data_IF_932126852087
#
_entry.id   IF_932126852087
#
_cell.length_a   1.000
_cell.length_b   1.000
_cell.length_c   1.000
_cell.angle_alpha   90.00
_cell.angle_beta   90.00
_cell.angle_gamma   90.00
#
_symmetry.space_group_name_H-M   'P 1'
#
loop_
_entity.id
_entity.type
_entity.pdbx_description
1 polymer ?
#
# COMPACT_ATOMS: atom_id res chain seq x y z
N UNK A 1 17.83 59.23 -35.53
CA UNK A 1 18.67 57.79 -35.08
C UNK A 1 19.18 57.12 -33.62
N UNK A 2 19.43 58.17 -33.02
CA UNK A 2 20.01 58.00 -31.61
C UNK A 2 19.00 57.82 -30.71
N UNK A 3 17.97 58.08 -31.18
CA UNK A 3 16.51 58.55 -29.54
C UNK A 3 16.37 56.99 -29.42
N UNK A 4 15.93 56.12 -30.30
CA UNK A 4 15.78 54.73 -30.54
C UNK A 4 16.73 53.19 -29.78
N UNK A 5 17.73 54.21 -29.76
CA UNK A 5 18.64 53.14 -28.96
C UNK A 5 18.49 52.23 -27.84
N UNK A 6 18.58 53.40 -26.98
CA UNK A 6 17.23 52.60 -25.52
C UNK A 6 16.75 51.99 -25.47
N UNK A 7 15.64 52.37 -25.89
CA UNK A 7 14.33 51.63 -26.27
C UNK A 7 14.81 50.23 -26.81
N UNK A 8 15.59 49.64 -27.66
CA UNK A 8 16.15 48.57 -28.32
C UNK A 8 17.25 47.65 -27.34
N UNK A 9 17.90 48.44 -26.65
CA UNK A 9 18.66 47.79 -25.64
C UNK A 9 17.58 46.97 -24.45
N UNK A 10 16.71 48.04 -23.72
CA UNK A 10 15.71 47.46 -22.87
C UNK A 10 15.11 46.29 -23.67
N UNK A 11 14.43 46.56 -24.88
CA UNK A 11 13.54 45.77 -25.27
C UNK A 11 14.35 43.93 -25.65
N UNK A 12 15.72 44.30 -25.76
CA UNK A 12 16.51 42.84 -26.01
C UNK A 12 17.11 42.25 -24.39
N UNK A 13 17.05 43.48 -23.07
CA UNK A 13 17.54 43.33 -22.16
C UNK A 13 16.34 42.22 -21.37
N UNK A 14 14.66 42.62 -21.96
CA UNK A 14 13.54 42.27 -20.81
C UNK A 14 13.39 40.81 -21.88
N UNK A 15 13.40 40.48 -22.93
CA UNK A 15 13.64 39.76 -23.76
C UNK A 15 14.65 38.43 -23.06
N UNK A 16 15.51 38.88 -23.24
CA UNK A 16 16.95 38.28 -22.67
C UNK A 16 16.54 37.48 -21.23
N UNK A 17 15.86 38.37 -19.98
CA UNK A 17 15.41 38.21 -19.21
C UNK A 17 14.75 36.98 -18.97
N UNK A 18 13.30 36.95 -20.22
CA UNK A 18 12.27 36.60 -19.80
C UNK A 18 12.75 34.96 -20.20
N UNK A 19 13.65 34.91 -21.32
CA UNK A 19 14.05 33.33 -21.53
C UNK A 19 14.75 33.18 -20.50
N UNK A 20 15.95 33.75 -20.13
CA UNK A 20 16.57 33.16 -18.61
C UNK A 20 15.70 32.82 -17.51
N UNK A 21 14.67 33.36 -17.32
CA UNK A 21 13.77 33.19 -16.42
C UNK A 21 12.91 31.89 -16.73
N UNK A 22 12.67 31.66 -18.02
CA UNK A 22 11.60 30.25 -18.88
C UNK A 22 12.58 29.12 -18.64
N UNK A 23 14.17 29.13 -18.72
CA UNK A 23 15.04 28.23 -19.04
C UNK A 23 15.00 27.69 -16.99
N UNK A 24 15.25 28.93 -16.49
CA UNK A 24 15.60 28.49 -14.69
C UNK A 24 14.31 27.55 -14.74
N UNK A 25 13.13 28.65 -14.75
CA UNK A 25 12.10 27.32 -14.16
C UNK A 25 11.61 26.33 -14.76
N UNK A 26 12.20 25.74 -16.05
CA UNK A 26 11.91 24.70 -16.87
C UNK A 26 12.67 23.81 -16.24
N UNK A 27 13.94 24.03 -15.91
CA UNK A 27 15.10 23.16 -14.73
C UNK A 27 14.63 22.67 -13.85
N UNK A 28 14.09 23.86 -13.30
CA UNK A 28 13.41 23.55 -11.55
C UNK A 28 12.54 22.64 -11.74
N UNK A 29 11.10 22.56 -12.61
CA UNK A 29 10.25 21.46 -12.77
C UNK A 29 10.91 20.44 -12.97
N UNK A 30 12.42 20.32 -13.68
CA UNK A 30 12.60 18.86 -14.53
C UNK A 30 13.31 18.14 -12.92
N UNK A 31 14.37 19.50 -12.34
CA UNK A 31 14.59 18.96 -11.02
C UNK A 31 13.80 18.21 -10.31
N UNK A 32 12.76 18.72 -10.01
CA UNK A 32 11.08 18.41 -9.04
C UNK A 32 11.14 17.24 -9.53
N UNK A 33 10.76 17.11 -10.66
CA UNK A 33 10.14 15.71 -11.01
C UNK A 33 11.35 14.69 -11.17
N UNK A 34 12.68 14.50 -11.16
CA UNK A 34 13.96 13.54 -10.97
C UNK A 34 13.76 13.38 -9.52
N UNK A 35 13.44 14.15 -8.83
CA UNK A 35 13.46 14.16 -6.92
C UNK A 35 12.45 13.33 -6.72
N UNK A 36 11.28 13.80 -7.66
CA UNK A 36 9.53 12.64 -7.04
C UNK A 36 10.09 11.73 -7.29
N UNK A 37 10.94 11.16 -8.68
CA UNK A 37 10.70 9.62 -9.17
C UNK A 37 11.85 9.05 -8.47
N UNK A 38 12.92 9.58 -8.00
CA UNK A 38 13.95 9.11 -7.25
C UNK A 38 13.29 8.99 -5.63
N UNK A 39 12.60 9.56 -5.02
CA UNK A 39 11.70 9.51 -3.99
C UNK A 39 10.74 8.17 -3.57
N UNK A 40 9.91 7.99 -5.23
CA UNK A 40 9.31 6.81 -5.60
C UNK A 40 10.00 5.27 -5.38
N UNK A 41 11.20 5.45 -6.12
CA UNK A 41 11.55 4.25 -6.40
C UNK A 41 12.83 3.90 -4.93
N UNK A 42 13.06 4.13 -3.87
CA UNK A 42 13.71 4.82 -2.91
C UNK A 42 12.61 4.19 -1.93
N UNK A 43 11.32 4.39 -1.90
CA UNK A 43 10.07 4.04 -1.47
C UNK A 43 9.67 2.59 -1.50
N UNK A 44 9.41 2.42 -3.07
CA UNK A 44 9.58 1.06 -3.43
C UNK A 44 10.28 0.14 -3.18
N UNK A 45 11.81 0.46 -3.58
CA UNK A 45 12.70 -0.47 -2.97
C UNK A 45 12.80 -0.72 -1.50
N UNK A 46 12.52 -0.05 -0.54
CA UNK A 46 12.35 0.04 0.90
C UNK A 46 11.35 -1.03 1.43
N UNK A 47 10.26 -0.69 0.37
CA UNK A 47 8.88 -1.70 0.96
C UNK A 47 9.03 -3.10 0.52
N UNK A 48 9.96 -3.43 -0.73
CA UNK A 48 9.89 -4.57 -1.22
C UNK A 48 11.08 -5.35 -0.47
N UNK A 49 12.04 -4.20 0.37
CA UNK A 49 13.42 -5.47 0.89
C UNK A 49 12.37 -5.63 2.14
N UNK A 50 11.45 -4.84 3.08
CA UNK A 50 10.52 -5.23 4.20
C UNK A 50 10.08 -6.30 4.11
N UNK A 51 9.54 -6.44 2.71
CA UNK A 51 8.67 -7.53 2.43
C UNK A 51 9.15 -8.80 2.26
N UNK A 52 10.50 -8.47 1.65
CA UNK A 52 11.09 -9.91 1.08
C UNK A 52 11.83 -10.17 2.46
N UNK A 53 11.76 -9.20 4.10
CA UNK A 53 13.33 -9.80 5.11
C UNK A 53 12.73 -10.93 5.12
N UNK A 54 13.19 -11.94 5.32
CA UNK A 54 13.86 -13.15 6.33
C UNK A 54 12.18 -13.17 7.98
N UNK A 55 12.43 -11.93 8.11
CA UNK A 55 12.15 -12.02 9.47
C UNK A 55 10.54 -11.72 8.95
N UNK A 56 9.86 -10.57 8.01
CA UNK A 56 8.38 -10.78 7.79
C UNK A 56 7.97 -11.94 7.16
N UNK A 57 8.51 -12.90 6.36
CA UNK A 57 8.16 -14.23 6.03
C UNK A 57 8.14 -15.22 6.93
N UNK A 58 8.81 -15.01 7.63
CA UNK A 58 8.89 -16.19 8.83
C UNK A 58 7.57 -15.50 9.64
N UNK A 59 7.63 -14.48 10.36
CA UNK A 59 6.22 -14.17 10.90
C UNK A 59 4.70 -14.02 10.06
N UNK A 60 5.08 -13.37 8.67
CA UNK A 60 3.73 -14.07 7.74
C UNK A 60 3.91 -15.38 8.09
N UNK A 61 4.09 -16.51 7.79
CA UNK A 61 4.17 -17.97 7.68
C UNK A 61 3.32 -18.33 8.85
N UNK A 62 4.06 -17.70 9.96
CA UNK A 62 3.83 -18.32 11.14
C UNK A 62 1.57 -18.21 10.95
N UNK A 63 1.55 -16.91 11.10
CA UNK A 63 0.18 -16.34 10.93
C UNK A 63 -0.65 -17.28 9.69
N UNK A 64 0.06 -17.43 9.05
CA UNK A 64 -1.01 -18.71 7.95
C UNK A 64 -1.37 -20.01 8.27
N UNK A 65 -0.44 -20.12 9.46
CA UNK A 65 -0.44 -21.18 10.15
C UNK A 65 -0.97 -21.69 11.60
N UNK A 66 -1.65 -19.76 12.15
CA UNK A 66 -2.47 -19.92 12.58
C UNK A 66 -3.89 -20.46 13.29
N UNK A 67 -4.20 -21.77 13.83
CA UNK A 67 -5.39 -21.99 13.76
C UNK A 67 -6.50 -21.54 15.20
N UNK A 68 -7.68 -21.48 14.27
CA UNK A 68 -9.19 -21.33 15.53
C UNK A 68 -10.16 -21.42 14.73
N UNK A 69 -11.21 -21.92 15.78
CA UNK A 69 -12.55 -21.84 15.25
C UNK A 69 -13.81 -20.67 15.25
N UNK A 70 -13.16 -19.84 15.95
CA UNK A 70 -13.87 -18.55 16.09
C UNK A 70 -13.46 -17.48 16.92
N UNK A 71 -13.98 -16.21 17.22
CA UNK A 71 -13.15 -14.84 17.76
C UNK A 71 -12.93 -15.75 19.51
N UNK A 72 -13.71 -16.36 20.16
CA UNK A 72 -13.59 -16.45 21.37
C UNK A 72 -12.67 -17.28 22.01
N UNK A 73 -12.57 -18.16 20.88
CA UNK A 73 -11.02 -19.47 20.51
C UNK A 73 -9.79 -18.60 19.97
N UNK A 74 -9.81 -17.83 19.17
CA UNK A 74 -9.07 -16.95 19.02
C UNK A 74 -7.92 -15.77 19.94
N UNK A 75 -8.77 -15.40 20.84
CA UNK A 75 -8.84 -14.32 22.07
C UNK A 75 -8.16 -15.47 23.07
N UNK A 76 -8.78 -16.43 23.31
CA UNK A 76 -7.86 -17.53 24.58
C UNK A 76 -6.71 -17.88 23.79
N UNK A 77 -6.07 -18.23 22.78
CA UNK A 77 -5.28 -18.52 22.64
C UNK A 77 -3.75 -17.11 21.99
N UNK A 78 -4.45 -16.50 21.20
CA UNK A 78 -3.87 -15.42 20.89
C UNK A 78 -4.05 -13.78 20.95
N UNK A 79 -4.57 -13.55 22.32
CA UNK A 79 -5.18 -12.34 22.50
C UNK A 79 -3.37 -11.36 23.22
N UNK A 80 -3.65 -10.37 23.17
CA UNK A 80 -2.53 -9.80 23.58
C UNK A 80 -1.72 -10.20 25.29
N UNK A 81 -2.76 -10.32 25.87
CA UNK A 81 -2.64 -10.87 27.44
C UNK A 81 -2.35 -12.18 27.58
N UNK A 82 -2.39 -13.04 26.59
CA UNK A 82 -2.25 -14.54 26.61
C UNK A 82 -0.97 -15.04 25.63
N UNK A 83 -1.09 -14.52 24.53
CA UNK A 83 -0.01 -14.84 23.40
C UNK A 83 0.74 -13.41 22.91
N UNK A 84 1.58 -12.68 23.70
CA UNK A 84 2.13 -11.62 23.30
C UNK A 84 3.21 -11.97 21.88
N UNK A 85 3.76 -12.35 22.07
CA UNK A 85 4.69 -12.73 21.18
C UNK A 85 3.75 -12.77 19.32
N UNK A 86 2.96 -13.72 19.55
CA UNK A 86 1.68 -14.29 18.42
C UNK A 86 0.98 -12.61 17.89
N UNK A 87 0.69 -12.17 18.96
CA UNK A 87 0.31 -10.75 19.00
C UNK A 87 1.22 -9.13 18.33
N UNK A 88 2.74 -9.43 18.72
CA UNK A 88 3.25 -9.03 18.42
C UNK A 88 3.79 -8.93 16.41
N UNK A 89 3.92 -10.43 16.67
CA UNK A 89 3.73 -10.66 14.80
C UNK A 89 3.10 -10.53 13.71
N UNK A 90 1.54 -10.59 14.80
CA UNK A 90 0.22 -10.49 13.76
C UNK A 90 0.24 -8.96 13.56
N UNK A 91 0.41 -7.85 14.54
CA UNK A 91 0.45 -6.00 14.47
C UNK A 91 1.70 -5.93 13.61
N UNK A 92 3.19 -6.82 13.62
CA UNK A 92 3.92 -6.28 12.72
C UNK A 92 3.59 -6.23 11.29
N UNK A 93 2.97 -7.35 11.01
CA UNK A 93 2.31 -7.76 9.55
C UNK A 93 1.26 -7.00 9.27
N UNK A 94 -0.16 -6.50 10.34
CA UNK A 94 -0.79 -5.88 9.45
C UNK A 94 -0.42 -4.58 9.56
N UNK A 95 0.09 -3.79 10.43
CA UNK A 95 0.92 -2.61 10.46
C UNK A 95 1.86 -2.67 8.78
N UNK A 96 2.19 -3.42 8.74
CA UNK A 96 3.38 -3.21 7.06
C UNK A 96 1.72 -2.93 6.04
N UNK A 97 0.94 -4.13 6.09
CA UNK A 97 0.10 -3.73 4.89
C UNK A 97 -1.02 -2.56 5.19
N UNK A 98 -1.03 -1.86 6.16
CA UNK A 98 -1.84 -0.79 6.41
C UNK A 98 -0.85 0.30 6.13
N UNK A 99 0.20 0.85 6.05
CA UNK A 99 1.07 1.37 5.42
C UNK A 99 1.02 1.77 4.23
N UNK A 100 0.86 0.00 3.58
CA UNK A 100 1.26 -0.11 2.03
C UNK A 100 -0.23 0.64 1.80
N UNK A 101 -1.13 -0.12 1.83
CA UNK A 101 -2.60 0.77 1.74
C UNK A 101 -2.60 2.28 1.76
N UNK A 102 -2.04 2.76 2.96
CA UNK A 102 -1.92 4.18 3.19
C UNK A 102 -0.90 4.97 2.21
N UNK A 103 -0.43 4.45 1.27
CA UNK A 103 1.08 4.75 0.35
C UNK A 103 -0.02 4.88 -0.80
N UNK A 104 -0.69 3.76 -1.13
CA UNK A 104 -1.17 3.66 -2.19
C UNK A 104 -2.71 4.52 -2.54
N UNK A 105 -3.38 5.12 -1.42
CA UNK A 105 -4.79 5.72 -1.33
C UNK A 105 -4.11 7.20 -1.22
N UNK A 106 -2.56 7.15 -0.93
CA UNK A 106 -1.88 8.65 -1.18
C UNK A 106 -1.64 8.88 -2.72
N UNK A 107 -1.49 8.00 -3.43
CA UNK A 107 -0.90 7.74 -4.58
C UNK A 107 0.92 8.29 -4.45
N UNK A 108 1.74 7.73 -3.56
CA UNK A 108 3.03 7.77 -2.99
C UNK A 108 3.58 6.42 -3.38
N UNK A 109 2.73 5.29 -3.44
CA UNK A 109 3.15 4.03 -4.74
C UNK A 109 2.67 3.84 -5.88
N UNK A 110 3.10 2.97 -6.70
CA UNK A 110 2.43 2.50 -8.25
C UNK A 110 1.47 1.19 -7.48
N UNK A 111 0.40 1.08 -8.16
CA UNK A 111 -0.26 0.24 -7.84
C UNK A 111 0.53 -1.52 -8.53
N UNK A 112 0.64 -1.51 -9.44
CA UNK A 112 1.66 -2.21 -10.27
C UNK A 112 3.28 -2.53 -9.27
N UNK A 113 3.56 -1.95 -8.74
CA UNK A 113 4.69 -2.41 -8.03
C UNK A 113 4.30 -2.75 -6.48
N UNK A 114 3.13 -2.79 -6.00
CA UNK A 114 2.54 -3.12 -4.55
C UNK A 114 2.09 -4.63 -5.09
N UNK A 115 1.32 -4.57 -6.29
CA UNK A 115 0.56 -6.00 -6.85
C UNK A 115 1.82 -6.65 -7.07
N UNK A 116 2.69 -6.91 -7.72
CA UNK A 116 3.76 -7.74 -7.88
C UNK A 116 4.69 -7.73 -6.48
N UNK A 117 4.76 -7.02 -5.34
CA UNK A 117 5.77 -7.26 -4.07
C UNK A 117 4.63 -8.09 -2.97
N UNK A 118 2.81 -7.73 -3.43
CA UNK A 118 2.18 -8.20 -2.37
C UNK A 118 1.37 -8.87 -1.92
N UNK A 119 0.47 -8.54 -3.50
CA UNK A 119 -1.10 -8.83 -3.52
C UNK A 119 -1.37 -10.05 -2.90
N UNK A 120 -1.04 -11.28 -3.32
CA UNK A 120 -1.74 -12.26 -2.76
C UNK A 120 -1.51 -12.21 -1.29
N UNK A 121 -0.26 -12.41 -0.48
CA UNK A 121 -0.29 -12.08 0.80
C UNK A 121 -1.29 -11.60 1.20
N UNK A 122 -0.85 -10.17 0.63
CA UNK A 122 -2.09 -9.46 1.32
C UNK A 122 -3.50 -9.68 1.37
N UNK A 123 -3.92 -10.18 0.54
CA UNK A 123 -5.47 -10.83 -0.15
C UNK A 123 -5.60 -11.82 0.92
N UNK A 124 -4.53 -12.84 1.39
CA UNK A 124 -5.03 -14.09 2.47
C UNK A 124 -5.19 -13.32 3.66
N UNK A 125 -3.97 -12.61 4.04
CA UNK A 125 -3.66 -12.45 5.02
C UNK A 125 -5.35 -11.91 5.76
N UNK A 126 -5.70 -10.76 4.89
CA UNK A 126 -6.99 -9.82 4.90
C UNK A 126 -8.03 -10.70 5.35
N UNK A 127 -8.34 -11.72 4.37
CA UNK A 127 -9.10 -12.80 4.17
C UNK A 127 -9.28 -13.42 5.86
N UNK A 128 -8.30 -13.89 5.91
CA UNK A 128 -7.92 -14.76 7.63
C UNK A 128 -8.45 -14.04 8.46
N UNK A 129 -7.54 -12.59 8.86
CA UNK A 129 -8.28 -12.08 10.13
C UNK A 129 -9.23 -10.71 9.90
N UNK A 130 -9.90 -10.54 8.84
CA UNK A 130 -11.17 -9.74 8.84
C UNK A 130 -11.88 -9.97 10.30
N UNK A 131 -12.20 -11.37 10.31
CA UNK A 131 -13.64 -10.95 11.80
C UNK A 131 -12.55 -10.58 12.51
N UNK A 132 -11.20 -10.90 12.94
CA UNK A 132 -10.54 -10.71 13.98
C UNK A 132 -10.65 -9.24 14.39
N UNK A 133 -10.17 -8.42 13.27
CA UNK A 133 -10.21 -6.98 12.79
C UNK A 133 -11.71 -6.36 13.09
N UNK A 134 -12.41 -7.20 12.44
CA UNK A 134 -13.97 -6.52 12.45
C UNK A 134 -14.35 -6.70 14.47
N UNK A 135 -13.82 -7.37 15.38
CA UNK A 135 -14.04 -7.76 16.69
C UNK A 135 -13.39 -6.20 17.17
N UNK A 136 -12.48 -5.99 16.91
CA UNK A 136 -11.27 -5.17 17.74
C UNK A 136 -11.91 -3.80 17.11
N UNK A 137 -12.51 -3.56 16.23
CA UNK A 137 -13.17 -2.57 15.40
C UNK A 137 -14.37 -1.97 16.08
N UNK A 138 -15.10 -3.25 16.20
CA UNK A 138 -16.35 -3.12 17.30
C UNK A 138 -15.77 -2.87 19.14
N UNK A 139 -14.96 -3.62 19.21
CA UNK A 139 -14.99 -3.89 20.79
C UNK A 139 -13.94 -2.28 21.82
N UNK A 140 -12.58 -2.59 21.06
CA UNK A 140 -11.42 -1.38 21.29
C UNK A 140 -10.96 -0.27 20.75
N UNK A 141 -11.23 -0.36 19.38
CA UNK A 141 -10.11 0.48 18.61
C UNK A 141 -10.62 1.20 17.78
N UNK A 142 -11.78 1.33 17.52
CA UNK A 142 -12.67 1.69 16.78
C UNK A 142 -12.96 1.93 15.01
N UNK A 143 -13.86 2.20 14.69
CA UNK A 143 -14.24 1.51 13.05
C UNK A 143 -13.17 1.97 11.91
N UNK A 144 -12.33 2.59 12.27
CA UNK A 144 -11.15 3.08 11.37
C UNK A 144 -10.24 2.40 11.47
N UNK A 145 -10.02 1.58 12.15
CA UNK A 145 -9.10 0.56 12.87
C UNK A 145 -9.05 -0.73 11.24
N UNK A 146 -7.18 -0.31 10.98
CA UNK A 146 -6.93 -1.28 9.48
C UNK A 146 -7.57 -0.84 8.30
N UNK A 147 -8.25 0.27 8.50
CA UNK A 147 -9.16 1.23 6.75
C UNK A 147 -8.05 1.03 5.52
N UNK A 148 -6.25 0.84 5.40
CA UNK A 148 -5.85 1.25 4.67
C UNK A 148 -5.91 -0.47 4.09
N UNK A 149 -5.59 -0.91 5.40
CA UNK A 149 -5.69 -2.29 4.83
C UNK A 149 -6.27 -3.11 4.08
N UNK A 150 -7.99 -2.87 4.56
CA UNK A 150 -9.07 -3.33 3.68
C UNK A 150 -9.27 -2.88 2.31
N UNK A 151 -8.58 -1.30 2.01
CA UNK A 151 -8.65 -0.67 1.08
C UNK A 151 -7.56 -1.39 -0.34
N UNK A 152 -6.10 -2.06 0.85
CA UNK A 152 -5.20 -2.70 -0.01
C UNK A 152 -5.74 -3.91 -0.39
N UNK A 153 -6.37 -4.39 0.30
CA UNK A 153 -6.76 -6.00 0.03
C UNK A 153 -7.73 -6.24 -1.10
N UNK A 154 -9.11 -5.04 -1.05
CA UNK A 154 -9.79 -4.79 -1.83
C UNK A 154 -9.35 -4.29 -3.39
N UNK A 155 -8.22 -3.54 -3.16
CA UNK A 155 -7.83 -3.26 -5.25
C UNK A 155 -6.82 -4.19 -5.24
N UNK A 156 -6.11 -5.21 -4.18
CA UNK A 156 -4.86 -6.10 -4.65
C UNK A 156 -6.37 -7.30 -5.45
N UNK A 157 -7.12 -7.39 -4.43
CA UNK A 157 -7.96 -8.60 -5.13
C UNK A 157 -8.86 -8.59 -6.44
N UNK A 158 -9.41 -7.52 -6.97
CA UNK A 158 -9.90 -6.79 -8.16
C UNK A 158 -8.48 -7.26 -9.27
N UNK A 159 -7.45 -6.49 -8.31
CA UNK A 159 -6.38 -6.83 -9.48
C UNK A 159 -5.96 -8.46 -10.54
N UNK A 160 -6.11 -9.27 -8.79
CA UNK A 160 -5.95 -10.66 -8.96
C UNK A 160 -6.55 -11.37 -9.83
N UNK A 161 -8.28 -10.71 -9.66
CA UNK A 161 -9.82 -11.43 -10.59
C UNK A 161 -9.45 -11.02 -12.13
N UNK A 162 -9.50 -9.79 -12.75
CA UNK A 162 -8.99 -9.53 -14.05
C UNK A 162 -7.72 -9.96 -14.08
N UNK A 163 -6.65 -10.27 -13.60
CA UNK A 163 -6.01 -11.04 -14.01
C UNK A 163 -5.53 -12.80 -14.31
N UNK A 164 -6.97 -12.94 -13.93
CA UNK A 164 -6.97 -14.48 -13.56
C UNK A 164 -5.76 -15.33 -12.70
N UNK A 165 -5.84 -14.37 -11.59
CA UNK A 165 -4.89 -15.07 -10.77
C UNK A 165 -5.70 -15.89 -9.67
N UNK A 166 -6.82 -15.67 -9.93
CA UNK A 166 -8.03 -16.51 -9.02
C UNK A 166 -9.41 -16.59 -9.91
N UNK A 167 -8.58 -18.26 -10.58
CA UNK A 167 -9.88 -19.00 -11.07
C UNK A 167 -10.91 -18.84 -10.64
N UNK A 168 -12.09 -19.02 -10.81
CA UNK A 168 -13.41 -19.04 -10.31
C UNK A 168 -13.55 -20.86 -10.71
N UNK A 169 -12.31 -21.46 -11.17
CA UNK A 169 -12.61 -23.33 -11.09
C UNK A 169 -11.34 -23.48 -10.36
N UNK A 170 -10.66 -22.81 -9.23
CA UNK A 170 -9.61 -23.22 -8.03
C UNK A 170 -11.03 -23.63 -7.48
N UNK A 171 -11.38 -24.58 -6.87
CA UNK A 171 -11.97 -25.31 -5.86
C UNK A 171 -11.07 -25.86 -4.43
N UNK A 172 -10.03 -25.88 -4.68
CA UNK A 172 -9.37 -26.49 -3.57
C UNK A 172 -8.40 -25.45 -2.68
N UNK A 173 -9.77 -25.28 -1.80
CA UNK A 173 -9.31 -24.86 -0.58
C UNK A 173 -10.34 -23.45 0.15
N UNK A 174 -10.46 -23.73 0.93
CA UNK A 174 -10.99 -23.14 2.14
C UNK A 174 -11.06 -21.56 2.09
N UNK A 175 -9.57 -21.31 1.59
CA UNK A 175 -9.23 -19.91 1.07
C UNK A 175 -9.69 -19.19 0.44
N UNK A 176 -10.26 -20.17 -0.76
CA UNK A 176 -11.06 -19.08 -2.24
C UNK A 176 -12.87 -19.08 -1.56
N UNK A 177 -13.26 -19.83 -1.03
CA UNK A 177 -14.47 -19.37 -0.83
C UNK A 177 -14.86 -18.19 0.77
N UNK A 178 -13.95 -18.92 1.46
CA UNK A 178 -13.57 -17.18 2.81
C UNK A 178 -13.30 -16.37 1.80
N UNK A 179 -12.83 -15.96 0.97
CA UNK A 179 -12.21 -14.65 0.42
C UNK A 179 -13.39 -13.94 -0.65
N UNK A 180 -13.94 -15.00 -1.12
CA UNK A 180 -15.30 -14.84 -2.03
C UNK A 180 -15.88 -14.17 -1.58
N UNK A 181 -16.86 -14.86 -0.02
CA UNK A 181 -17.48 -14.39 0.50
C UNK A 181 -17.25 -13.01 1.30
N UNK A 182 -15.84 -12.53 1.68
CA UNK A 182 -15.37 -11.42 1.96
C UNK A 182 -15.52 -10.65 1.48
N UNK A 183 -14.83 -10.23 0.35
CA UNK A 183 -14.83 -9.36 -0.98
C UNK A 183 -15.92 -9.10 -2.12
N UNK A 184 -16.76 -10.61 -2.54
CA UNK A 184 -18.17 -10.75 -3.12
C UNK A 184 -19.21 -11.07 -3.00
N UNK A 185 -19.59 -10.62 -1.45
CA UNK A 185 -20.81 -10.71 -0.76
C UNK A 185 -21.73 -11.26 -1.21
N UNK A 186 -22.91 -12.62 -1.47
CA UNK A 186 -23.84 -12.34 -2.22
C UNK A 186 -24.84 -11.25 -1.59
N UNK A 187 -25.44 -10.75 -2.57
CA UNK A 187 -26.74 -9.82 -2.53
C UNK A 187 -28.08 -10.67 -2.16
#
# INVERSE_FOLDING_TARGET
MIEYLPLVLTGLGLTASILYYTSVLRNANEAQKRAQETRRTQLSTSITEKIGSKDFLRDFIELTQLEWIDIDDFLKKYDHTVNTESYAQRWTVWMAYENLGYLLREGLIDREILFNAASTGCVLIWGRYQPVIDYYRKRQLGPRFMENFEYLATEMWKMCKNRGYISPGYKDGFLFDTLHHIFEPTT
#
